data_IF_371454609861
#
_entry.id   IF_371454609861
#
_cell.length_a   1.000
_cell.length_b   1.000
_cell.length_c   1.000
_cell.angle_alpha   90.00
_cell.angle_beta   90.00
_cell.angle_gamma   90.00
#
_symmetry.space_group_name_H-M   'P 1'
#
loop_
_entity.id
_entity.type
_entity.pdbx_description
1 polymer ?
#
# COMPACT_ATOMS: atom_id res chain seq x y z
N UNK A 1 21.45 5.10 -11.78
CA UNK A 1 21.11 5.62 -12.43
C UNK A 1 19.92 5.26 -13.23
N UNK A 2 20.28 4.19 -14.10
CA UNK A 2 18.78 3.77 -14.81
C UNK A 2 17.92 3.12 -14.43
N UNK A 3 18.25 1.94 -13.22
CA UNK A 3 17.70 1.22 -12.19
C UNK A 3 16.28 2.36 -11.85
N UNK A 4 16.40 3.66 -10.78
CA UNK A 4 15.80 4.72 -10.47
C UNK A 4 15.17 5.06 -11.34
N UNK A 5 15.27 5.67 -12.27
CA UNK A 5 14.64 5.84 -13.67
C UNK A 5 13.38 4.72 -14.18
N UNK A 6 14.15 3.92 -14.41
CA UNK A 6 12.92 2.74 -14.55
C UNK A 6 12.25 2.62 -13.76
N UNK A 7 12.03 2.42 -12.58
CA UNK A 7 10.94 2.26 -11.56
C UNK A 7 9.97 3.13 -11.31
N UNK A 8 10.68 4.33 -11.67
CA UNK A 8 9.54 5.69 -11.67
C UNK A 8 8.80 5.93 -12.77
N UNK A 9 9.29 5.54 -14.08
CA UNK A 9 8.52 5.82 -15.14
C UNK A 9 7.44 4.49 -15.16
N UNK A 10 7.90 3.13 -14.44
CA UNK A 10 7.28 2.18 -14.06
C UNK A 10 5.96 2.20 -13.04
N UNK A 11 6.29 3.23 -11.77
CA UNK A 11 5.33 3.69 -10.99
C UNK A 11 4.47 4.52 -11.45
N UNK A 12 4.51 5.67 -12.09
CA UNK A 12 3.83 6.46 -13.65
C UNK A 12 3.22 6.19 -14.18
N UNK A 13 3.60 5.31 -14.92
CA UNK A 13 2.75 4.35 -16.16
C UNK A 13 1.51 3.38 -15.49
N UNK A 14 2.06 3.00 -14.20
CA UNK A 14 0.85 2.02 -13.49
C UNK A 14 0.04 3.13 -13.03
N UNK A 15 0.15 4.27 -12.18
CA UNK A 15 -0.91 5.10 -11.80
C UNK A 15 -1.72 5.43 -12.87
N UNK A 16 -1.24 6.01 -14.20
CA UNK A 16 -2.10 6.11 -15.28
C UNK A 16 -2.75 4.96 -15.42
N UNK A 17 -2.65 3.72 -15.39
CA UNK A 17 -3.57 2.78 -16.20
C UNK A 17 -4.15 2.59 -14.74
N UNK A 18 -3.83 2.78 -13.79
CA UNK A 18 -5.09 2.71 -12.67
C UNK A 18 -6.07 3.78 -12.63
N UNK A 19 -5.96 4.99 -12.77
CA UNK A 19 -6.98 6.21 -13.38
C UNK A 19 -7.84 5.83 -14.75
N UNK A 20 -7.09 4.87 -15.44
CA UNK A 20 -8.08 4.56 -16.53
C UNK A 20 -8.53 3.21 -16.34
N UNK A 21 -8.50 2.67 -15.56
CA UNK A 21 -9.14 1.49 -15.67
C UNK A 21 -9.96 1.04 -14.18
N UNK A 22 -9.70 1.97 -13.35
CA UNK A 22 -11.13 2.03 -12.02
C UNK A 22 -12.19 2.85 -11.89
N UNK A 23 -13.13 2.68 -12.24
CA UNK A 23 -15.04 3.36 -12.60
C UNK A 23 -14.65 3.96 -10.84
N UNK A 24 -15.24 5.36 -10.70
CA UNK A 24 -15.08 5.94 -9.28
C UNK A 24 -15.90 5.12 -8.71
N UNK A 25 -14.98 5.41 -7.30
CA UNK A 25 -15.32 4.25 -6.18
C UNK A 25 -16.09 5.54 -5.64
N UNK A 26 -16.65 4.78 -4.74
CA UNK A 26 -17.74 6.15 -3.82
C UNK A 26 -16.93 5.97 -2.69
N UNK A 27 -16.49 7.26 -1.98
CA UNK A 27 -15.55 8.05 -0.55
C UNK A 27 -15.79 7.26 0.25
N UNK A 28 -17.35 6.44 0.48
CA UNK A 28 -17.20 5.25 1.50
C UNK A 28 -16.55 4.07 1.07
N UNK A 29 -16.21 3.61 0.04
CA UNK A 29 -15.90 2.47 -0.17
C UNK A 29 -14.10 2.95 0.55
N UNK A 30 -13.86 3.27 -0.54
CA UNK A 30 -12.23 4.02 0.42
C UNK A 30 -12.14 4.30 1.90
N UNK A 31 -12.75 4.99 2.36
CA UNK A 31 -12.92 4.93 4.02
C UNK A 31 -13.61 3.35 4.78
N UNK A 32 -14.22 2.66 3.93
CA UNK A 32 -14.40 1.45 4.74
C UNK A 32 -12.78 0.61 4.28
N UNK A 33 -12.19 0.53 3.20
CA UNK A 33 -10.72 0.02 3.28
C UNK A 33 -9.98 0.98 4.02
N UNK A 34 -9.51 1.75 3.88
CA UNK A 34 -8.72 2.43 4.95
C UNK A 34 -8.93 2.33 5.70
N UNK A 35 -10.24 2.19 6.90
CA UNK A 35 -10.39 1.96 8.32
C UNK A 35 -10.43 0.68 8.67
N UNK A 36 -11.27 -0.10 7.91
CA UNK A 36 -11.48 -1.74 8.12
C UNK A 36 -10.24 -2.64 8.16
N UNK A 37 -9.71 -2.37 7.21
CA UNK A 37 -8.37 -3.43 6.48
C UNK A 37 -7.76 -2.68 6.53
N UNK A 38 -6.97 -1.85 6.67
CA UNK A 38 -5.97 -0.89 6.51
C UNK A 38 -5.07 -0.41 7.92
N UNK A 39 -5.90 0.02 8.53
CA UNK A 39 -5.82 0.01 9.73
C UNK A 39 -5.10 -1.23 10.77
N UNK A 40 -5.42 -2.00 11.01
CA UNK A 40 -5.46 -3.56 11.59
C UNK A 40 -4.54 -4.34 10.71
N UNK A 41 -4.35 -3.92 9.52
CA UNK A 41 -2.66 -4.79 9.21
C UNK A 41 -1.76 -3.93 9.38
N UNK A 42 -2.19 -2.88 9.57
CA UNK A 42 -0.62 -1.82 9.76
C UNK A 42 -0.39 -1.86 11.16
N UNK A 43 -1.21 -2.07 12.34
CA UNK A 43 -0.91 -2.23 13.47
C UNK A 43 -0.32 -3.98 13.83
N UNK A 44 -0.95 -4.99 12.95
CA UNK A 44 -0.44 -6.24 12.81
C UNK A 44 0.63 -6.06 12.54
N UNK A 45 1.24 -5.92 11.65
CA UNK A 45 2.53 -5.56 11.21
C UNK A 45 3.61 -5.44 11.86
N UNK A 46 2.92 -3.92 12.52
CA UNK A 46 4.14 -3.37 13.82
C UNK A 46 4.25 -4.59 15.14
N UNK A 47 3.28 -5.10 15.53
CA UNK A 47 3.29 -6.02 16.51
C UNK A 47 3.82 -7.32 15.95
N UNK A 48 3.93 -7.78 14.50
CA UNK A 48 4.59 -9.08 14.15
C UNK A 48 6.08 -8.45 14.05
N UNK A 49 6.37 -7.20 13.55
CA UNK A 49 7.70 -6.91 14.12
C UNK A 49 8.28 -6.75 14.88
N UNK A 50 7.56 -6.34 16.34
CA UNK A 50 8.11 -5.94 17.64
C UNK A 50 8.48 -7.67 17.79
N UNK A 51 7.69 -8.31 17.68
CA UNK A 51 7.91 -9.58 18.37
C UNK A 51 9.21 -10.35 17.82
N UNK A 52 9.02 -10.31 16.14
CA UNK A 52 10.13 -10.87 15.69
C UNK A 52 11.53 -10.44 16.09
N UNK A 53 11.77 -9.02 16.59
CA UNK A 53 12.46 -8.51 16.97
C UNK A 53 13.04 -8.80 18.59
N UNK A 54 12.37 -8.95 19.17
CA UNK A 54 12.03 -9.34 20.80
C UNK A 54 12.68 -10.74 20.37
N UNK A 55 12.17 -11.79 19.78
CA UNK A 55 12.74 -13.46 19.60
C UNK A 55 13.94 -13.86 19.06
N UNK A 56 14.32 -12.65 18.29
CA UNK A 56 16.23 -12.31 17.60
C UNK A 56 17.11 -12.03 18.48
N UNK A 57 16.82 -10.99 19.12
CA UNK A 57 17.74 -10.59 20.27
C UNK A 57 17.42 -11.24 21.37
#
# INVERSE_FOLDING_TARGET
>A
IGVFFAKVIFFIWFQMTIRWTLPRFRYDQIMKLGWKILLPLSLANILITGLVILMVH
#
